data_IF_466052376614
#
_entry.id   IF_466052376614
#
_cell.length_a   1.000
_cell.length_b   1.000
_cell.length_c   1.000
_cell.angle_alpha   90.00
_cell.angle_beta   90.00
_cell.angle_gamma   90.00
#
_symmetry.space_group_name_H-M   'P 1'
#
loop_
_entity.id
_entity.type
_entity.pdbx_description
1 polymer ?
#
# COMPACT_ATOMS: atom_id res chain seq x y z
N UNK A 1 -2.52 20.48 6.11
CA UNK A 1 -2.56 19.73 7.74
C UNK A 1 -3.31 18.54 7.84
N UNK A 2 -2.86 17.25 7.99
CA UNK A 2 -3.61 16.03 8.51
C UNK A 2 -4.42 16.06 9.62
N UNK A 3 -5.66 15.88 10.22
CA UNK A 3 -6.01 16.11 10.97
C UNK A 3 -6.54 14.77 11.99
N UNK A 4 -6.01 13.46 11.54
CA UNK A 4 -5.60 12.76 12.10
C UNK A 4 -4.19 11.63 11.43
N UNK A 5 -3.02 11.49 12.46
CA UNK A 5 -2.24 11.10 12.82
C UNK A 5 -1.82 9.58 13.46
N UNK A 6 -1.68 8.31 12.61
CA UNK A 6 -1.29 7.36 13.78
C UNK A 6 0.39 6.54 13.73
N UNK A 7 1.72 6.16 14.00
CA UNK A 7 2.93 6.17 13.85
C UNK A 7 2.46 4.54 14.79
N UNK A 8 3.02 3.63 13.81
CA UNK A 8 2.95 1.90 13.47
C UNK A 8 1.59 1.53 14.36
N UNK A 9 0.84 2.20 13.50
CA UNK A 9 -0.65 1.58 13.82
C UNK A 9 -1.32 0.23 13.49
N UNK A 10 -0.34 -0.87 13.33
CA UNK A 10 -0.72 -2.10 12.79
C UNK A 10 -1.86 -2.89 13.01
N UNK A 11 -2.32 -2.42 14.32
CA UNK A 11 -3.29 -3.08 15.33
C UNK A 11 -4.90 -2.79 15.03
N UNK A 12 -4.84 -1.42 14.58
CA UNK A 12 -5.79 -0.28 13.83
C UNK A 12 -6.25 0.32 13.05
N UNK A 13 -5.56 -0.13 12.27
CA UNK A 13 -5.46 0.33 10.81
C UNK A 13 -5.04 -1.16 9.49
N UNK A 14 -5.88 -1.22 8.50
CA UNK A 14 -5.46 -2.34 7.93
C UNK A 14 -5.90 -1.62 6.45
N UNK A 15 -4.60 -1.80 5.20
CA UNK A 15 -4.42 -1.39 4.69
C UNK A 15 -5.31 -2.61 3.19
N UNK A 16 -5.98 -3.76 4.02
CA UNK A 16 -5.95 -4.82 3.30
C UNK A 16 -7.28 -3.83 2.20
N UNK A 17 -7.32 -4.62 0.78
CA UNK A 17 -8.14 -4.48 -0.49
C UNK A 17 -8.35 -2.60 -0.63
N UNK A 18 -7.21 -1.92 -0.17
CA UNK A 18 -6.73 -0.51 -0.55
C UNK A 18 -5.90 -0.63 -1.41
N UNK A 19 -5.98 0.61 -2.24
CA UNK A 19 -5.66 0.93 -3.50
C UNK A 19 -4.38 2.36 -3.46
N UNK A 20 -3.41 2.30 -3.56
CA UNK A 20 -2.94 3.56 -3.47
C UNK A 20 -2.37 4.04 -5.46
N UNK A 21 -3.00 5.05 -5.37
CA UNK A 21 -2.55 5.65 -7.54
C UNK A 21 -1.77 6.06 -7.36
N UNK A 22 -0.47 6.90 -6.29
CA UNK A 22 0.77 7.40 -6.47
C UNK A 22 2.15 6.31 -5.35
N UNK A 23 2.88 6.78 -5.41
CA UNK A 23 4.20 6.65 -4.61
C UNK A 23 5.54 7.27 -5.19
N UNK A 24 5.40 8.20 -4.18
CA UNK A 24 6.40 9.35 -4.02
C UNK A 24 7.49 9.36 -2.69
N UNK A 25 8.56 9.78 -3.41
CA UNK A 25 9.66 9.80 -2.20
C UNK A 25 10.02 11.38 -1.41
N UNK A 26 10.06 11.74 -0.66
CA UNK A 26 10.40 13.05 -0.23
C UNK A 26 11.51 12.56 1.03
N UNK A 27 13.10 12.96 0.35
CA UNK A 27 13.94 12.40 1.03
C UNK A 27 14.22 11.47 1.27
N UNK A 28 13.95 10.94 2.87
CA UNK A 28 13.87 9.76 3.71
C UNK A 28 12.72 8.77 3.66
N UNK A 29 11.67 9.56 3.22
CA UNK A 29 10.22 8.99 3.27
C UNK A 29 9.75 8.40 1.87
N UNK A 30 9.12 7.25 2.25
CA UNK A 30 8.30 7.08 0.81
C UNK A 30 6.19 7.23 0.94
N UNK A 31 6.08 7.59 0.43
CA UNK A 31 4.79 8.13 0.77
C UNK A 31 3.89 7.50 -0.29
N UNK A 32 2.38 6.77 -0.13
CA UNK A 32 1.55 6.18 -0.90
C UNK A 32 -0.04 6.91 -0.50
N UNK A 33 -0.32 7.41 -1.55
CA UNK A 33 -1.42 8.33 -1.88
C UNK A 33 -2.94 7.48 -1.68
N UNK A 34 -3.51 7.09 -0.66
CA UNK A 34 -4.76 6.67 -0.75
C UNK A 34 -6.18 7.41 -1.05
N UNK A 35 -6.75 7.19 -2.59
CA UNK A 35 -7.66 8.45 -2.63
C UNK A 35 -8.67 7.42 -1.93
N UNK A 36 -9.14 6.69 -1.84
CA UNK A 36 -10.54 5.92 -1.45
C UNK A 36 -10.67 5.66 0.12
N UNK A 37 -8.73 5.88 1.11
CA UNK A 37 -8.63 5.59 2.18
C UNK A 37 -8.22 4.46 2.33
N UNK A 38 -7.98 4.17 3.87
CA UNK A 38 -7.89 2.80 4.23
C UNK A 38 -8.69 2.29 5.06
N UNK A 39 -8.94 1.14 5.63
CA UNK A 39 -9.68 1.06 7.26
C UNK A 39 -9.51 1.53 8.49
N UNK A 40 -10.06 1.91 9.01
CA UNK A 40 -9.87 1.76 10.73
C UNK A 40 -10.84 0.60 11.17
N UNK A 41 -9.70 -0.14 12.25
CA UNK A 41 -10.36 -1.21 12.83
C UNK A 41 -10.91 -0.87 14.01
N UNK A 42 -11.89 -1.76 14.58
CA UNK A 42 -12.51 -1.69 16.06
C UNK A 42 -11.62 -1.49 17.24
N UNK A 43 -10.52 -1.81 16.81
CA UNK A 43 -9.64 -1.68 18.36
C UNK A 43 -9.00 -0.31 18.31
N UNK A 44 -9.23 0.79 17.27
CA UNK A 44 -8.40 2.04 17.02
C UNK A 44 -9.36 2.92 18.13
N UNK A 45 -8.83 3.98 19.00
CA UNK A 45 -9.59 4.67 19.92
C UNK A 45 -10.77 5.82 19.15
N UNK A 46 -9.86 5.96 17.23
CA UNK A 46 -10.93 6.88 16.41
C UNK A 46 -12.01 6.39 16.21
N UNK A 47 -12.13 5.13 16.41
CA UNK A 47 -14.06 4.67 16.31
C UNK A 47 -14.35 3.85 17.36
N UNK A 48 -15.75 4.20 17.61
CA UNK A 48 -16.42 3.08 18.80
C UNK A 48 -17.58 2.24 17.81
N UNK A 49 -17.04 1.72 16.95
CA UNK A 49 -17.69 0.65 16.08
C UNK A 49 -17.27 -0.91 15.87
N UNK A 50 -18.31 -1.97 16.01
CA UNK A 50 -17.80 -3.06 16.10
C UNK A 50 -17.36 -3.60 14.63
N UNK A 51 -17.59 -3.08 13.75
CA UNK A 51 -16.74 -3.23 12.42
C UNK A 51 -15.81 -2.13 12.09
N UNK A 52 -14.75 -2.55 11.24
CA UNK A 52 -13.88 -1.42 10.10
C UNK A 52 -14.73 -0.38 9.68
N UNK A 53 -14.36 0.85 9.68
CA UNK A 53 -14.50 2.12 9.04
C UNK A 53 -13.78 2.41 7.97
N UNK A 54 -14.29 2.75 6.87
CA UNK A 54 -13.10 3.92 5.87
C UNK A 54 -12.73 5.06 5.78
N UNK A 55 -12.09 5.32 5.66
CA UNK A 55 -11.21 6.94 6.51
C UNK A 55 -11.52 7.32 4.96
N UNK A 56 -12.08 8.63 4.33
CA UNK A 56 -12.00 9.40 3.53
C UNK A 56 -10.11 9.20 2.85
N UNK A 57 -9.54 10.25 2.21
CA UNK A 57 -8.53 10.48 1.62
C UNK A 57 -7.18 9.92 2.64
N UNK A 58 -6.87 9.80 2.44
CA UNK A 58 -5.13 8.76 3.36
C UNK A 58 -3.83 9.13 2.42
N UNK A 59 -3.08 8.94 3.26
CA UNK A 59 -1.37 8.54 3.16
C UNK A 59 -1.06 7.58 4.02
N UNK A 60 -0.05 6.73 3.44
CA UNK A 60 0.81 5.77 4.65
C UNK A 60 2.15 6.20 4.27
N UNK A 61 2.92 7.02 5.11
CA UNK A 61 4.46 7.69 5.23
C UNK A 61 4.97 6.24 5.91
N UNK A 62 6.09 6.31 5.18
CA UNK A 62 7.36 5.07 6.12
C UNK A 62 8.17 6.04 6.11
N UNK A 63 9.03 6.34 7.25
CA UNK A 63 10.09 6.98 7.32
C UNK A 63 11.39 6.59 7.75
N UNK A 64 12.27 7.04 7.08
CA UNK A 64 14.04 6.61 7.56
C UNK A 64 14.26 5.49 6.55
N UNK A 65 13.65 5.42 5.83
CA UNK A 65 14.19 4.46 4.44
C UNK A 65 15.82 4.64 4.14
N UNK A 66 16.12 3.95 3.53
CA UNK A 66 17.31 4.58 2.62
C UNK A 66 17.22 4.50 0.93
N UNK A 67 17.18 6.11 1.13
CA UNK A 67 16.85 7.15 -0.03
C UNK A 67 17.57 6.39 -1.41
N UNK A 68 18.95 5.58 -1.34
CA UNK A 68 19.49 4.86 -2.56
C UNK A 68 18.95 3.46 -2.75
N UNK A 69 18.17 3.04 -1.58
CA UNK A 69 17.52 1.80 -2.14
C UNK A 69 17.02 1.46 -0.78
N UNK A 70 15.32 2.12 -1.62
CA UNK A 70 14.32 2.60 -0.59
C UNK A 70 13.30 0.94 0.04
N UNK A 71 13.51 -0.12 -1.19
CA UNK A 71 13.04 -1.28 -0.54
C UNK A 71 14.16 -2.17 -1.02
N UNK A 72 14.13 -2.56 0.17
CA UNK A 72 14.83 -4.62 0.28
C UNK A 72 15.09 -5.25 -1.01
N UNK A 73 13.76 -5.89 -1.16
CA UNK A 73 13.09 -6.36 -2.23
C UNK A 73 11.82 -6.12 -3.05
N UNK A 74 11.96 -6.35 -4.18
CA UNK A 74 10.86 -5.72 -5.10
C UNK A 74 10.68 -7.19 -6.08
N UNK A 75 9.75 -7.79 -6.16
CA UNK A 75 9.26 -8.72 -6.69
C UNK A 75 7.93 -8.36 -7.71
N UNK A 76 7.68 -8.72 -8.82
CA UNK A 76 6.19 -8.62 -9.54
C UNK A 76 6.50 -9.89 -10.43
N UNK A 77 5.27 -11.02 -9.83
CA UNK A 77 5.13 -11.92 -10.98
C UNK A 77 3.99 -11.54 -12.05
N UNK A 78 3.94 -11.63 -12.93
CA UNK A 78 3.11 -11.83 -14.20
C UNK A 78 2.73 -13.17 -14.62
N UNK A 79 1.40 -13.34 -14.67
CA UNK A 79 0.98 -14.96 -14.71
C UNK A 79 -0.04 -14.50 -16.58
N UNK A 80 0.55 -14.73 -17.62
CA UNK A 80 -0.08 -15.43 -18.54
C UNK A 80 -1.01 -16.16 -18.00
N UNK A 81 -2.27 -16.15 -18.94
CA UNK A 81 -3.33 -16.80 -18.98
C UNK A 81 -3.82 -16.96 -20.46
N UNK A 82 -4.17 -18.19 -20.29
CA UNK A 82 -4.51 -18.56 -21.89
C UNK A 82 -5.92 -19.46 -21.56
N UNK A 83 -7.33 -18.90 -22.12
CA UNK A 83 -8.38 -19.41 -22.07
C UNK A 83 -8.99 -19.85 -20.05
N UNK A 84 -8.23 -18.45 -19.45
CA UNK A 84 -8.08 -18.59 -18.22
C UNK A 84 -7.47 -19.64 -17.12
N UNK A 85 -6.87 -20.30 -18.07
CA UNK A 85 -5.66 -21.05 -17.07
C UNK A 85 -4.65 -20.81 -17.35
N UNK A 86 -3.61 -19.90 -16.15
CA UNK A 86 -2.25 -20.34 -16.25
C UNK A 86 -1.32 -21.19 -16.61
N UNK A 87 -0.42 -20.58 -18.09
CA UNK A 87 0.60 -21.10 -18.02
C UNK A 87 1.95 -20.71 -18.12
N UNK A 88 2.02 -19.68 -17.72
CA UNK A 88 3.30 -19.07 -17.63
C UNK A 88 3.03 -17.90 -16.77
N UNK A 89 4.21 -18.25 -15.67
CA UNK A 89 4.41 -17.31 -14.85
C UNK A 89 6.32 -16.27 -14.97
N UNK A 90 5.90 -15.33 -15.14
CA UNK A 90 7.57 -14.59 -14.86
C UNK A 90 7.35 -13.61 -14.12
N UNK A 91 8.87 -14.00 -12.93
CA UNK A 91 9.05 -12.97 -12.18
C UNK A 91 10.15 -11.71 -12.60
N UNK A 92 9.58 -10.95 -12.32
CA UNK A 92 10.39 -9.45 -12.55
C UNK A 92 11.16 -8.93 -11.08
N UNK A 93 11.93 -8.39 -11.09
CA UNK A 93 12.83 -7.97 -9.74
C UNK A 93 13.40 -6.37 -10.32
N UNK A 94 12.68 -5.16 -10.47
CA UNK A 94 12.74 -4.06 -11.17
C UNK A 94 13.38 -3.52 -10.18
N UNK A 95 14.30 -2.74 -10.19
CA UNK A 95 15.06 -1.31 -9.12
C UNK A 95 13.85 -0.70 -8.67
N UNK A 96 14.08 0.20 -7.98
CA UNK A 96 13.60 0.82 -7.13
C UNK A 96 12.73 2.09 -8.34
N UNK A 97 13.88 2.59 -8.51
CA UNK A 97 13.42 3.47 -10.28
C UNK A 97 12.63 3.68 -10.70
N UNK A 98 12.58 2.45 -11.51
CA UNK A 98 11.90 1.43 -12.08
C UNK A 98 10.60 1.03 -11.71
N UNK A 99 10.52 0.62 -10.40
CA UNK A 99 9.34 0.36 -9.36
C UNK A 99 8.15 2.23 -9.23
N UNK A 100 9.07 2.86 -8.79
CA UNK A 100 8.36 3.94 -8.36
C UNK A 100 7.53 4.98 -9.77
N UNK A 101 8.49 4.82 -10.69
CA UNK A 101 8.77 5.44 -12.01
C UNK A 101 6.80 4.78 -12.96
N UNK A 102 6.93 3.47 -12.45
CA UNK A 102 5.21 2.77 -12.57
C UNK A 102 4.08 3.53 -12.63
N UNK A 103 3.89 4.38 -11.52
CA UNK A 103 2.70 4.80 -10.81
C UNK A 103 2.83 6.56 -10.89
N UNK A 104 4.23 7.09 -11.51
CA UNK A 104 3.89 8.09 -11.37
C UNK A 104 2.91 8.67 -12.62
N UNK A 105 3.04 8.23 -13.86
CA UNK A 105 1.87 8.47 -14.90
C UNK A 105 0.37 8.31 -15.04
N UNK A 106 0.07 7.58 -13.49
CA UNK A 106 -1.25 7.18 -13.42
C UNK A 106 -1.72 6.37 -14.02
N UNK A 107 -0.76 5.45 -14.55
CA UNK A 107 -1.87 4.11 -14.91
C UNK A 107 -2.23 3.05 -14.17
N UNK A 108 -1.17 2.89 -13.33
CA UNK A 108 -1.33 1.81 -12.16
C UNK A 108 -1.81 2.36 -10.76
N UNK A 109 -2.27 1.16 -10.21
CA UNK A 109 -2.96 1.18 -8.93
C UNK A 109 -2.33 0.27 -7.96
N UNK A 110 -1.86 -0.04 -7.04
CA UNK A 110 -1.53 -0.91 -6.39
C UNK A 110 -2.26 -1.10 -4.72
N UNK A 111 -3.06 -2.06 -5.30
CA UNK A 111 -4.04 -2.71 -4.08
C UNK A 111 -3.31 -3.28 -2.91
N UNK A 112 -3.21 -3.18 -1.96
CA UNK A 112 -2.52 -3.93 -0.38
C UNK A 112 -3.49 -5.06 -0.39
N UNK A 113 -2.87 -6.41 -0.16
CA UNK A 113 -3.66 -7.66 -0.12
C UNK A 113 -3.48 -7.83 1.46
N UNK A 114 -1.87 -7.85 2.04
CA UNK A 114 -1.45 -8.71 3.31
C UNK A 114 -0.43 -7.72 3.34
N UNK A 115 0.20 -7.31 4.92
CA UNK A 115 0.99 -6.62 5.21
C UNK A 115 1.56 -7.38 6.67
N UNK A 116 2.89 -7.68 6.78
CA UNK A 116 3.82 -8.33 7.96
C UNK A 116 4.68 -7.24 8.33
N UNK A 117 4.76 -7.24 9.55
CA UNK A 117 5.41 -6.23 10.25
C UNK A 117 6.15 -6.80 10.94
N UNK A 118 7.67 -6.73 11.45
CA UNK A 118 8.69 -6.92 12.42
C UNK A 118 8.89 -5.60 12.95
N UNK A 119 9.80 -5.80 14.23
CA UNK A 119 10.52 -4.80 14.64
C UNK A 119 11.38 -3.55 13.59
N UNK A 120 12.19 -4.22 12.79
CA UNK A 120 12.71 -3.89 11.78
C UNK A 120 12.50 -3.56 9.77
N UNK A 121 11.40 -4.26 9.83
CA UNK A 121 11.14 -4.60 8.49
C UNK A 121 9.23 -4.85 8.45
N UNK A 122 9.18 -4.17 7.26
CA UNK A 122 7.83 -4.55 6.65
C UNK A 122 7.59 -5.33 5.19
N UNK A 123 6.75 -6.29 5.03
CA UNK A 123 6.77 -6.90 3.73
C UNK A 123 5.17 -6.49 3.91
N UNK A 124 4.86 -6.43 2.27
CA UNK A 124 3.38 -6.16 1.79
C UNK A 124 3.52 -6.72 0.64
N UNK A 125 2.15 -7.67 0.65
CA UNK A 125 1.77 -8.58 -0.95
C UNK A 125 0.96 -7.48 -1.32
N UNK A 126 0.77 -7.28 -2.87
CA UNK A 126 0.07 -6.50 -3.08
C UNK A 126 -0.30 -7.07 -4.90
N UNK A 127 -1.33 -6.34 -5.23
CA UNK A 127 -1.70 -6.30 -6.77
C UNK A 127 -1.22 -5.37 -7.75
N UNK A 128 -0.70 -5.16 -8.27
CA UNK A 128 -0.31 -4.02 -9.30
C UNK A 128 -1.68 -3.64 -10.55
N UNK A 129 -2.45 -3.38 -9.96
CA UNK A 129 -3.78 -2.90 -11.60
C UNK A 129 -3.43 -2.00 -12.45
N UNK A 130 -3.25 -2.51 -13.42
CA UNK A 130 -3.07 -1.79 -14.47
C UNK A 130 -4.82 -1.30 -15.25
N UNK A 131 -5.18 0.49 -14.98
CA UNK A 131 -6.15 0.68 -15.07
C UNK A 131 -7.38 0.96 -16.03
N UNK A 132 -8.52 0.81 -16.36
CA UNK A 132 -9.36 0.20 -17.37
C UNK A 132 -8.85 -0.54 -17.85
N UNK A 133 -8.24 -2.14 -17.97
CA UNK A 133 -7.99 -3.31 -18.17
C UNK A 133 -8.51 -4.21 -17.55
N UNK A 134 -8.29 -4.55 -16.35
CA UNK A 134 -9.40 -5.21 -15.54
C UNK A 134 -7.68 -6.34 -15.46
N UNK A 135 -6.26 -6.07 -15.91
CA UNK A 135 -5.68 -6.92 -15.60
C UNK A 135 -4.51 -6.75 -14.63
N UNK A 136 -3.99 -7.30 -13.77
CA UNK A 136 -3.31 -7.36 -12.46
C UNK A 136 -2.19 -8.05 -12.77
N UNK A 137 -0.96 -7.80 -12.06
CA UNK A 137 0.21 -8.21 -11.55
C UNK A 137 0.55 -8.54 -9.83
N UNK A 138 0.99 -10.05 -9.17
CA UNK A 138 1.15 -9.99 -8.17
C UNK A 138 2.45 -9.21 -8.05
N UNK A 139 2.46 -8.47 -6.90
CA UNK A 139 3.75 -7.92 -6.24
C UNK A 139 3.61 -8.40 -4.56
N UNK A 140 5.39 -8.27 -4.74
CA UNK A 140 5.60 -8.09 -3.22
C UNK A 140 6.97 -7.04 -2.93
N UNK A 141 7.11 -6.09 -2.14
CA UNK A 141 8.54 -5.71 -1.86
C UNK A 141 8.29 -5.92 -0.15
N UNK A 142 9.95 -5.57 0.29
CA UNK A 142 10.06 -5.34 1.77
C UNK A 142 10.59 -4.17 2.21
N UNK A 143 10.55 -3.55 2.82
CA UNK A 143 11.19 -2.55 3.40
C UNK A 143 11.76 -2.52 4.57
N UNK A 144 12.73 -1.89 4.99
CA UNK A 144 13.30 -1.22 6.43
C UNK A 144 13.27 0.10 7.15
N UNK A 145 12.31 0.66 7.60
CA UNK A 145 11.67 1.44 7.99
C UNK A 145 12.25 1.81 9.36
N UNK A 146 12.28 3.25 10.10
CA UNK A 146 12.33 3.94 11.08
C UNK A 146 10.92 4.01 11.96
N UNK A 147 9.69 3.92 11.22
CA UNK A 147 8.57 4.14 11.60
C UNK A 147 7.44 4.15 10.37
N UNK A 148 6.57 3.45 10.37
CA UNK A 148 5.06 3.30 9.64
C UNK A 148 3.96 4.86 10.12
N UNK A 149 3.86 6.28 9.33
CA UNK A 149 2.51 6.90 10.39
C UNK A 149 1.78 6.64 9.01
N UNK A 150 0.29 6.60 9.52
CA UNK A 150 -1.20 6.91 8.50
C UNK A 150 -1.66 8.47 9.08
N UNK A 151 -1.98 8.87 8.25
CA UNK A 151 -2.71 9.87 7.80
C UNK A 151 -3.72 9.83 7.20
N UNK A 152 -5.10 10.66 7.76
CA UNK A 152 -6.08 11.12 6.97
C UNK A 152 -7.13 12.43 7.72
N UNK A 153 -7.95 12.44 6.76
CA UNK A 153 -8.65 14.02 7.84
C UNK A 153 -10.46 13.68 7.93
N UNK A 154 -10.79 12.15 7.10
CA UNK A 154 -12.07 12.07 7.58
C UNK A 154 -12.24 10.60 7.60
N UNK A 155 -13.47 10.26 8.44
CA UNK A 155 -14.07 8.48 8.88
C UNK A 155 -15.62 9.21 8.46
N UNK A 156 -15.20 8.10 7.57
CA UNK A 156 -16.92 7.58 6.76
C UNK A 156 -17.85 6.59 7.22
N UNK A 157 -18.20 7.12 8.21
CA UNK A 157 -19.40 6.03 8.97
C UNK A 157 -20.41 5.29 8.12
N UNK A 158 -20.66 5.73 7.10
CA UNK A 158 -21.22 5.22 5.98
C UNK A 158 -20.64 3.76 4.98
N UNK A 159 -19.38 3.87 4.99
CA UNK A 159 -18.71 3.07 4.74
C UNK A 159 -18.12 1.81 6.04
N UNK A 160 -19.07 0.60 5.72
CA UNK A 160 -17.99 -0.22 6.69
C UNK A 160 -18.18 -1.45 5.91
N UNK A 161 -17.20 -2.15 6.28
CA UNK A 161 -16.89 -3.45 5.58
C UNK A 161 -17.49 -4.41 5.60
#
# INVERSE_FOLDING_TARGET
>A
MWKYTELNAYNTISLHDCKANAITMDGSDLIFDFPDGFWITPASKHINHDCPIKTGTAQLCIHGIFEEAPFDAIDIYKTTRIFGKAVFCRRLQPDHLMFLNMFQDGKYDLEFITEYHTSISSLYQCWIWKKNSGVYAECQFELIAKSIEYRWNEILYDNKW
#
